data_IF_373763705477
#
_entry.id   IF_373763705477
#
_cell.length_a   1.000
_cell.length_b   1.000
_cell.length_c   1.000
_cell.angle_alpha   90.00
_cell.angle_beta   90.00
_cell.angle_gamma   90.00
#
_symmetry.space_group_name_H-M   'P 1'
#
loop_
_entity.id
_entity.type
_entity.pdbx_description
1 polymer ?
#
# COMPACT_ATOMS: atom_id res chain seq x y z
N UNK A 1 -6.74 4.26 19.34
CA UNK A 1 -6.95 4.08 17.85
C UNK A 1 -5.60 4.54 17.32
N UNK A 2 -4.61 3.85 17.02
CA UNK A 2 -3.35 4.17 16.12
C UNK A 2 -3.45 4.72 15.09
N UNK A 3 -2.50 5.27 14.31
CA UNK A 3 -2.54 6.00 13.28
C UNK A 3 -2.63 4.65 12.11
N UNK A 4 -2.42 3.45 12.40
CA UNK A 4 -2.48 2.68 11.72
C UNK A 4 -3.22 1.82 11.52
N UNK A 5 -4.23 2.22 12.51
CA UNK A 5 -5.49 1.28 12.64
C UNK A 5 -6.55 2.34 11.87
N UNK A 6 -6.49 3.49 11.25
CA UNK A 6 -6.85 4.28 10.77
C UNK A 6 -6.64 4.27 9.10
N UNK A 7 -5.47 4.25 8.97
CA UNK A 7 -5.28 3.14 7.67
C UNK A 7 -5.72 2.23 6.94
N UNK A 8 -5.36 0.99 7.88
CA UNK A 8 -6.23 0.02 7.64
C UNK A 8 -7.46 -0.32 7.38
N UNK A 9 -8.19 0.59 8.32
CA UNK A 9 -9.70 0.86 7.99
C UNK A 9 -9.97 1.47 6.75
N UNK A 10 -9.53 2.69 6.79
CA UNK A 10 -9.32 3.32 4.99
C UNK A 10 -8.95 2.43 4.35
N UNK A 11 -7.95 1.66 4.23
CA UNK A 11 -7.69 0.67 2.80
C UNK A 11 -8.63 -0.52 2.60
N UNK A 12 -8.96 -1.52 3.47
CA UNK A 12 -9.85 -2.23 3.93
C UNK A 12 -11.31 -1.98 3.03
N UNK A 13 -11.71 -1.26 3.66
CA UNK A 13 -13.02 -0.50 3.37
C UNK A 13 -14.13 -1.10 4.33
N UNK A 14 -15.46 -1.24 4.13
CA UNK A 14 -16.20 -1.74 5.16
C UNK A 14 -16.73 -2.96 4.13
N UNK A 15 -15.72 -3.66 3.38
CA UNK A 15 -16.86 -4.75 2.15
C UNK A 15 -15.34 -6.08 2.31
N UNK A 16 -14.97 -6.11 3.65
CA UNK A 16 -13.72 -7.55 3.63
C UNK A 16 -14.16 -8.98 3.77
N UNK A 17 -15.16 -8.75 3.03
CA UNK A 17 -16.51 -9.84 3.04
C UNK A 17 -15.54 -11.47 2.33
N UNK A 18 -15.86 -12.12 2.61
CA UNK A 18 -15.31 -13.58 2.01
C UNK A 18 -15.52 -13.68 0.74
N UNK A 19 -14.56 -14.27 0.17
CA UNK A 19 -15.32 -14.20 -1.34
C UNK A 19 -13.94 -15.66 -1.74
N UNK A 20 -15.02 -16.82 -2.47
CA UNK A 20 -14.47 -18.07 -2.38
C UNK A 20 -14.95 -18.37 -3.71
N UNK A 21 -13.93 -18.00 -4.78
CA UNK A 21 -14.34 -18.40 -6.45
C UNK A 21 -14.23 -20.09 -6.90
N UNK A 22 -14.57 -21.26 -6.89
CA UNK A 22 -14.26 -22.28 -7.42
C UNK A 22 -13.48 -22.64 -8.45
N UNK A 23 -13.73 -21.56 -9.22
CA UNK A 23 -12.76 -21.27 -10.58
C UNK A 23 -11.58 -20.43 -10.60
N UNK A 24 -10.79 -19.57 -9.35
CA UNK A 24 -9.91 -19.08 -9.59
C UNK A 24 -8.80 -19.75 -8.97
N UNK A 25 -7.68 -19.87 -9.77
CA UNK A 25 -6.28 -20.14 -9.30
C UNK A 25 -5.30 -19.02 -7.97
N UNK A 26 -5.88 -18.62 -7.34
CA UNK A 26 -5.67 -17.92 -6.06
C UNK A 26 -6.28 -18.27 -5.03
N UNK A 27 -7.28 -19.35 -5.05
CA UNK A 27 -8.21 -20.05 -3.91
C UNK A 27 -8.79 -19.49 -3.08
N UNK A 28 -9.07 -19.32 -1.83
CA UNK A 28 -9.73 -18.84 -0.70
C UNK A 28 -8.83 -17.26 -0.63
N UNK A 29 -10.29 -16.68 -0.20
CA UNK A 29 -9.29 -15.14 -0.27
C UNK A 29 -10.67 -14.62 1.07
N UNK A 30 -9.83 -13.75 2.26
CA UNK A 30 -10.76 -12.82 3.04
C UNK A 30 -9.91 -11.87 3.67
N UNK A 31 -9.87 -10.86 3.45
CA UNK A 31 -9.95 -9.32 3.72
C UNK A 31 -8.39 -9.05 3.06
N UNK A 32 -8.83 -9.14 1.89
CA UNK A 32 -7.45 -9.29 0.91
C UNK A 32 -6.53 -10.32 0.69
N UNK A 33 -6.40 -11.06 1.68
CA UNK A 33 -5.08 -12.04 2.06
C UNK A 33 -5.81 -13.82 1.49
N UNK A 34 -5.05 -13.69 0.19
CA UNK A 34 -5.15 -15.32 -0.18
C UNK A 34 -4.31 -15.96 0.19
N UNK A 35 -5.03 -17.20 -0.02
CA UNK A 35 -4.74 -18.24 0.53
C UNK A 35 -2.97 -19.04 -0.53
N UNK A 36 -2.97 -18.08 -1.77
CA UNK A 36 -1.67 -18.38 -2.58
C UNK A 36 -0.87 -17.72 -2.02
N UNK A 37 -0.91 -16.08 -1.56
CA UNK A 37 0.23 -15.43 -1.13
C UNK A 37 0.36 -15.65 0.44
N UNK A 38 -0.28 -16.25 1.40
CA UNK A 38 -0.10 -16.90 2.70
C UNK A 38 -0.98 -18.37 2.90
N UNK A 39 0.19 -19.56 2.50
CA UNK A 39 -0.17 -20.75 2.31
C UNK A 39 -0.41 -21.20 3.48
N UNK A 40 0.34 -20.70 4.74
CA UNK A 40 0.48 -21.44 6.33
C UNK A 40 -1.17 -20.49 6.93
N UNK A 41 -1.84 -19.53 6.02
CA UNK A 41 -3.04 -19.08 7.04
C UNK A 41 -3.98 -20.14 6.61
N UNK A 42 -4.89 -20.43 7.54
CA UNK A 42 -6.53 -20.50 7.88
C UNK A 42 -7.08 -19.31 7.26
N UNK A 43 -7.36 -19.45 5.81
CA UNK A 43 -8.00 -17.89 5.47
C UNK A 43 -9.52 -18.32 5.33
N UNK A 44 -10.29 -19.01 5.67
CA UNK A 44 -11.64 -19.66 6.02
C UNK A 44 -11.82 -19.21 7.54
N UNK A 45 -11.14 -19.38 8.41
CA UNK A 45 -10.68 -19.11 9.66
C UNK A 45 -10.59 -17.71 10.00
N UNK A 46 -9.95 -16.88 9.05
CA UNK A 46 -9.06 -15.31 9.33
C UNK A 46 -10.10 -14.53 9.69
N UNK A 47 -9.76 -14.04 11.39
CA UNK A 47 -10.36 -13.01 11.79
C UNK A 47 -9.91 -11.60 11.47
N UNK A 48 -10.27 -10.71 11.60
CA UNK A 48 -9.89 -9.09 11.38
C UNK A 48 -8.86 -8.78 11.91
N UNK A 49 -9.04 -9.43 13.21
CA UNK A 49 -7.51 -8.96 13.83
C UNK A 49 -6.64 -9.83 13.18
N UNK A 50 -6.63 -10.90 12.94
CA UNK A 50 -5.50 -11.37 12.25
C UNK A 50 -4.95 -11.20 11.10
N UNK A 51 -5.85 -10.62 10.23
CA UNK A 51 -5.69 -10.23 8.92
C UNK A 51 -5.10 -8.54 9.52
N UNK A 52 -5.65 -7.72 10.32
CA UNK A 52 -4.54 -6.73 10.61
C UNK A 52 -3.79 -6.90 10.92
N UNK A 53 -2.96 -7.78 12.11
CA UNK A 53 -1.35 -8.16 12.00
C UNK A 53 -0.85 -8.65 10.78
N UNK A 54 -1.08 -9.21 10.12
CA UNK A 54 -0.48 -9.72 8.80
C UNK A 54 -0.42 -8.06 8.02
N UNK A 55 -0.88 -7.00 7.95
CA UNK A 55 -0.95 -5.81 7.21
C UNK A 55 0.19 -5.44 8.05
N UNK A 56 0.00 -5.21 9.03
CA UNK A 56 1.05 -4.73 10.10
C UNK A 56 2.36 -5.29 9.96
N UNK A 57 2.69 -6.06 9.98
CA UNK A 57 3.72 -7.14 9.70
C UNK A 57 4.52 -6.80 8.27
N UNK A 58 3.62 -7.42 7.10
CA UNK A 58 4.11 -7.59 6.20
C UNK A 58 4.29 -6.20 4.85
N UNK A 59 3.60 -4.86 5.81
CA UNK A 59 3.50 -3.73 4.59
C UNK A 59 3.67 -2.52 5.28
N UNK A 60 3.26 -2.51 6.95
CA UNK A 60 3.37 -1.16 8.17
C UNK A 60 4.72 -1.12 8.23
N UNK A 61 5.51 -2.14 8.86
CA UNK A 61 6.70 -2.48 10.00
C UNK A 61 7.67 -2.29 8.76
N UNK A 62 7.33 -3.22 7.51
CA UNK A 62 8.65 -3.61 6.89
C UNK A 62 8.91 -1.71 5.74
N UNK A 63 7.96 -1.46 5.80
CA UNK A 63 7.84 -0.09 5.07
C UNK A 63 8.75 1.18 6.05
N UNK A 64 8.61 0.79 7.61
CA UNK A 64 8.41 1.63 8.92
C UNK A 64 7.66 3.08 8.43
N UNK A 65 6.52 2.41 8.12
CA UNK A 65 5.48 3.61 8.38
C UNK A 65 5.47 4.77 9.15
N UNK A 66 5.43 4.08 10.69
CA UNK A 66 5.64 4.94 11.79
C UNK A 66 6.77 6.12 12.14
N UNK A 67 7.65 5.78 11.23
CA UNK A 67 8.65 7.10 11.10
C UNK A 67 8.65 7.82 9.83
N UNK A 68 7.38 7.81 8.92
CA UNK A 68 7.22 8.26 8.11
C UNK A 68 6.02 9.80 8.64
N UNK A 69 6.12 10.97 7.86
CA UNK A 69 4.89 11.92 7.94
C UNK A 69 3.55 10.86 7.86
N UNK A 70 2.40 11.23 8.20
CA UNK A 70 0.68 10.53 8.23
C UNK A 70 0.72 10.30 6.88
N UNK A 71 0.24 11.33 6.10
CA UNK A 71 -0.01 11.04 4.81
C UNK A 71 0.89 10.36 3.83
N UNK A 72 2.09 10.81 4.01
CA UNK A 72 3.12 10.03 2.75
C UNK A 72 3.36 8.04 3.98
N UNK A 73 3.11 8.08 4.87
CA UNK A 73 2.63 6.58 5.48
C UNK A 73 1.42 5.61 4.85
N UNK A 74 0.63 6.61 4.64
CA UNK A 74 -1.18 5.82 4.12
C UNK A 74 -0.69 5.93 2.68
N UNK A 75 0.15 6.58 1.85
CA UNK A 75 0.53 6.17 0.46
C UNK A 75 1.66 5.23 0.12
N UNK A 76 2.57 4.79 0.89
CA UNK A 76 3.18 4.38 0.84
C UNK A 76 2.81 3.02 1.44
N UNK A 77 1.71 2.55 2.64
CA UNK A 77 1.04 1.31 2.39
C UNK A 77 -0.25 1.22 1.73
N UNK A 78 -0.86 1.80 1.34
CA UNK A 78 -1.73 1.88 -0.10
C UNK A 78 -1.00 0.89 -1.24
N UNK A 79 -0.16 1.92 -1.34
CA UNK A 79 0.86 1.22 -2.62
C UNK A 79 1.63 -0.10 -2.25
N UNK A 80 2.23 -0.61 -1.46
CA UNK A 80 2.46 -1.81 -1.00
C UNK A 80 1.65 -2.70 -1.16
N UNK A 81 0.51 -2.76 -0.27
CA UNK A 81 -0.73 -3.41 -0.57
C UNK A 81 -0.84 -3.86 -1.70
N UNK A 82 -1.31 -2.47 -2.59
CA UNK A 82 -1.81 -2.98 -4.26
C UNK A 82 -0.97 -2.87 -5.32
N UNK A 83 0.39 -3.20 -5.11
CA UNK A 83 1.34 -3.00 -6.13
C UNK A 83 2.94 -3.76 -5.72
N UNK A 84 3.10 -4.18 -4.31
CA UNK A 84 4.26 -5.05 -3.76
C UNK A 84 5.02 -3.88 -3.03
N UNK A 85 5.25 -3.96 -1.68
CA UNK A 85 6.26 -3.61 -0.51
C UNK A 85 7.18 -2.60 -1.15
N UNK A 86 8.21 -3.52 -2.05
CA UNK A 86 9.52 -3.12 -2.73
C UNK A 86 8.95 -1.94 -3.70
N UNK A 87 8.29 -2.21 -4.45
CA UNK A 87 8.06 -1.00 -5.15
C UNK A 87 7.21 0.12 -4.88
N UNK A 88 6.65 -0.22 -3.72
CA UNK A 88 6.38 1.12 -2.82
C UNK A 88 7.26 1.95 -2.30
N UNK A 89 8.28 1.12 -1.97
CA UNK A 89 9.24 1.60 -1.32
C UNK A 89 9.86 2.77 -2.09
N UNK A 90 10.80 2.38 -3.33
CA UNK A 90 11.44 2.97 -4.32
C UNK A 90 10.63 3.66 -5.34
N UNK A 91 9.26 4.17 -4.62
CA UNK A 91 7.99 5.20 -5.24
C UNK A 91 8.44 6.56 -4.26
N UNK A 92 8.38 6.23 -2.98
CA UNK A 92 9.34 6.62 -1.75
C UNK A 92 10.36 7.17 -2.25
N UNK A 93 11.60 6.21 -2.45
CA UNK A 93 12.87 7.10 -2.50
C UNK A 93 12.78 7.66 -3.67
N UNK A 94 12.17 7.36 -5.18
CA UNK A 94 12.36 8.74 -5.94
C UNK A 94 11.48 9.88 -5.96
N UNK A 95 10.70 9.59 -5.03
CA UNK A 95 9.68 10.91 -4.48
C UNK A 95 10.26 12.10 -3.91
N UNK A 96 11.72 11.28 -2.45
CA UNK A 96 12.30 11.85 -1.61
C UNK A 96 13.62 12.02 -2.40
N UNK A 97 13.83 11.86 -3.49
CA UNK A 97 15.24 11.91 -4.57
C UNK A 97 16.43 11.79 -4.08
N UNK A 98 16.57 10.23 -3.61
CA UNK A 98 17.35 9.48 -3.05
C UNK A 98 16.98 7.89 -4.04
N UNK A 99 18.38 7.38 -3.74
CA UNK A 99 18.30 5.84 -4.51
C UNK A 99 17.28 4.84 -4.44
N UNK A 100 16.80 4.33 -5.20
CA UNK A 100 15.54 3.65 -5.13
C UNK A 100 16.02 2.08 -4.93
N UNK A 101 17.00 1.69 -3.87
CA UNK A 101 17.26 0.37 -3.65
C UNK A 101 16.36 -0.72 -3.06
N UNK A 102 15.48 0.13 -2.50
CA UNK A 102 13.81 -0.52 -2.18
C UNK A 102 14.30 -0.84 -0.43
N UNK A 103 14.79 0.15 0.20
CA UNK A 103 15.19 -0.24 1.78
C UNK A 103 14.85 0.88 2.46
N UNK A 104 14.32 1.61 3.09
CA UNK A 104 13.88 2.26 4.04
C UNK A 104 14.96 2.61 4.80
N UNK A 105 16.52 2.92 4.84
CA UNK A 105 17.46 3.02 5.88
C UNK A 105 17.58 4.74 6.18
N UNK A 106 18.62 4.70 7.02
CA UNK A 106 18.71 6.26 7.67
C UNK A 106 18.77 7.05 6.20
N UNK A 107 19.10 7.42 5.59
CA UNK A 107 19.06 8.42 4.10
C UNK A 107 18.18 8.67 3.73
N UNK A 108 16.99 7.50 3.33
CA UNK A 108 15.39 7.55 3.03
C UNK A 108 14.94 8.55 4.09
N UNK A 109 14.93 8.10 5.26
CA UNK A 109 14.38 8.63 6.27
C UNK A 109 14.84 10.26 6.65
N UNK A 110 15.98 10.49 6.59
CA UNK A 110 16.34 11.70 6.55
C UNK A 110 16.01 12.81 5.44
N UNK A 111 16.19 12.17 3.97
CA UNK A 111 15.66 12.84 3.14
C UNK A 111 14.24 12.92 3.58
N UNK A 112 12.95 12.15 3.48
CA UNK A 112 11.10 12.17 3.38
C UNK A 112 11.59 13.14 4.92
N UNK A 113 12.29 13.26 6.16
CA UNK A 113 12.47 14.15 7.33
C UNK A 113 13.08 15.74 6.52
N UNK A 114 13.47 15.74 5.52
CA UNK A 114 13.97 17.45 5.28
C UNK A 114 13.00 17.77 3.97
N UNK A 115 12.10 17.11 3.75
CA UNK A 115 11.13 17.32 2.14
C UNK A 115 9.92 17.38 2.82
N UNK A 116 9.17 18.85 2.39
CA UNK A 116 7.94 19.22 2.15
C UNK A 116 6.77 17.63 1.95
N UNK A 117 6.50 16.82 3.21
CA UNK A 117 5.80 16.16 2.96
C UNK A 117 4.55 15.96 1.93
N UNK A 118 3.51 17.09 1.37
CA UNK A 118 2.64 16.94 0.29
C UNK A 118 3.54 17.04 -0.77
N UNK A 119 4.92 17.51 -1.42
CA UNK A 119 5.37 17.47 -2.73
C UNK A 119 5.66 15.86 -2.66
N UNK A 120 6.02 15.26 -1.41
CA UNK A 120 6.21 13.96 -1.13
C UNK A 120 5.23 13.34 -2.29
N UNK A 121 4.15 13.11 -1.26
CA UNK A 121 2.63 11.95 -1.56
C UNK A 121 1.95 12.94 -2.93
N UNK A 122 2.64 14.40 -3.52
CA UNK A 122 2.33 14.14 -5.05
C UNK A 122 3.17 13.07 -5.89
N UNK A 123 4.75 13.52 -5.62
CA UNK A 123 5.67 12.90 -6.48
C UNK A 123 5.31 11.34 -6.90
N UNK A 124 5.03 10.72 -5.37
CA UNK A 124 5.06 9.83 -5.21
C UNK A 124 3.36 8.97 -5.80
N UNK A 125 2.46 9.65 -5.99
CA UNK A 125 0.90 9.56 -6.85
C UNK A 125 1.69 9.11 -8.30
N UNK A 126 2.74 10.12 -8.73
CA UNK A 126 2.96 10.60 -9.65
C UNK A 126 3.98 9.62 -10.19
N UNK A 127 4.84 8.96 -9.45
CA UNK A 127 5.52 8.05 -9.84
C UNK A 127 4.44 6.61 -9.74
N UNK A 128 3.57 6.67 -9.18
CA UNK A 128 2.70 5.27 -9.09
C UNK A 128 2.05 5.05 -10.12
N UNK A 129 1.58 6.17 -11.02
CA UNK A 129 0.41 6.30 -11.87
C UNK A 129 1.04 6.14 -13.55
N UNK A 130 2.46 6.84 -13.28
CA UNK A 130 3.35 6.39 -14.13
C UNK A 130 3.67 4.90 -14.52
N UNK A 131 4.02 4.23 -13.48
CA UNK A 131 4.20 2.90 -13.37
C UNK A 131 2.76 2.34 -13.96
N UNK A 132 1.74 2.66 -13.01
CA UNK A 132 0.51 1.75 -13.83
C UNK A 132 -0.09 1.97 -14.83
N UNK A 133 0.47 3.26 -15.82
CA UNK A 133 0.14 3.35 -17.30
C UNK A 133 0.88 2.55 -18.15
N UNK A 134 2.12 1.74 -17.64
CA UNK A 134 2.93 0.53 -18.13
C UNK A 134 2.42 -0.36 -17.75
N UNK A 135 1.51 -0.78 -17.26
CA UNK A 135 1.05 -2.63 -17.21
C UNK A 135 0.16 -2.83 -18.43
N UNK A 136 -0.06 -3.75 -18.74
CA UNK A 136 -0.38 -4.54 -19.74
C UNK A 136 -1.68 -5.14 -19.43
N UNK A 137 -2.33 -5.09 -18.44
CA UNK A 137 -3.57 -4.63 -17.77
C UNK A 137 -4.09 -3.32 -17.30
N UNK A 138 -3.93 -1.85 -17.92
CA UNK A 138 -3.69 -0.96 -17.43
C UNK A 138 -5.58 -0.40 -18.58
N UNK A 139 -5.47 -0.98 -19.56
CA UNK A 139 -6.75 -0.94 -20.56
C UNK A 139 -7.80 -1.54 -19.51
N UNK A 140 -7.68 -2.79 -18.85
CA UNK A 140 -8.79 -3.70 -18.02
C UNK A 140 -9.15 -2.73 -16.60
N UNK A 141 -8.11 -2.61 -15.97
CA UNK A 141 -8.17 -1.99 -14.56
C UNK A 141 -7.73 -0.70 -14.00
N UNK A 142 -7.10 -0.07 -15.05
CA UNK A 142 -6.43 1.40 -14.99
C UNK A 142 -7.27 2.30 -14.57
N UNK A 143 -8.52 2.29 -14.86
CA UNK A 143 -9.22 3.66 -14.35
C UNK A 143 -9.80 3.19 -13.29
N UNK A 144 -9.80 2.08 -12.40
CA UNK A 144 -10.27 2.08 -11.05
C UNK A 144 -8.90 2.60 -10.35
N UNK A 145 -7.50 2.03 -10.75
CA UNK A 145 -6.58 2.57 -10.07
C UNK A 145 -6.10 4.04 -9.90
N UNK A 146 -6.46 4.48 -11.09
CA UNK A 146 -6.59 6.27 -11.52
C UNK A 146 -7.13 6.49 -10.31
N UNK A 147 -8.62 6.31 -10.48
CA UNK A 147 -9.92 6.84 -9.63
C UNK A 147 -9.24 6.89 -7.79
N UNK A 148 -8.55 5.84 -7.89
CA UNK A 148 -8.12 5.57 -5.96
C UNK A 148 -6.60 6.93 -5.64
N UNK A 149 -5.77 6.88 -6.98
CA UNK A 149 -4.57 7.59 -7.07
C UNK A 149 -5.15 9.37 -6.73
N UNK A 150 -5.99 9.69 -7.41
CA UNK A 150 -6.55 10.95 -7.61
C UNK A 150 -7.30 11.23 -6.25
N UNK A 151 -8.36 9.63 -5.79
CA UNK A 151 -8.56 10.00 -4.54
C UNK A 151 -7.63 9.89 -3.31
N UNK A 152 -6.48 9.98 -3.31
CA UNK A 152 -5.33 9.86 -2.61
C UNK A 152 -4.85 11.69 -2.58
N UNK A 153 -4.42 11.97 -3.65
CA UNK A 153 -3.82 13.10 -4.10
C UNK A 153 -4.83 14.41 -3.41
N UNK A 154 -6.20 14.43 -3.84
CA UNK A 154 -7.30 15.09 -3.14
C UNK A 154 -7.19 15.75 -1.54
N UNK A 155 -6.72 14.36 -1.00
CA UNK A 155 -6.69 14.23 0.71
C UNK A 155 -5.19 14.47 0.54
N UNK A 156 -4.42 15.31 -0.27
CA UNK A 156 -2.78 15.35 0.96
C UNK A 156 -3.31 17.05 1.16
N UNK A 157 -3.42 17.56 2.02
CA UNK A 157 -3.37 18.46 3.23
C UNK A 157 -4.54 19.00 3.65
N UNK A 158 -5.33 17.94 3.69
CA UNK A 158 -6.72 17.89 3.80
C UNK A 158 -7.05 17.37 5.77
#
# INVERSE_FOLDING_TARGET
>A
MTYFDDCFERLIGHEGGYVSNPKDPGGETKFGISKRAYPGVDIKALTLAEAKAIYRRDYWDRARCDELPHGVAFDVFDGAVNSGIGQAIRWLQRAAGVADDGIVGPLTLAAVRRADPEAIQARYSGHRLDFMTRLSTWDTFGRGWARRVASNLQRVGA
#
